data_IF_185315870768
#
_entry.id   IF_185315870768
#
_cell.length_a   1.000
_cell.length_b   1.000
_cell.length_c   1.000
_cell.angle_alpha   90.00
_cell.angle_beta   90.00
_cell.angle_gamma   90.00
#
_symmetry.space_group_name_H-M   'P 1'
#
loop_
_entity.id
_entity.type
_entity.pdbx_description
1 polymer ?
#
# COMPACT_ATOMS: atom_id res chain seq x y z
N UNK A 1 -3.69 -15.48 -0.13
CA UNK A 1 -4.04 -14.82 0.53
C UNK A 1 -4.40 -13.50 0.20
N UNK A 2 -5.64 -13.16 0.81
CA UNK A 2 -6.26 -11.81 0.77
C UNK A 2 -6.57 -11.01 1.87
N UNK A 3 -5.51 -9.72 1.95
CA UNK A 3 -5.43 -9.36 3.09
C UNK A 3 -6.00 -7.75 3.09
N UNK A 4 -6.24 -7.20 3.86
CA UNK A 4 -7.42 -5.80 4.26
C UNK A 4 -6.31 -4.98 5.42
N UNK A 5 -6.04 -3.78 5.67
CA UNK A 5 -5.16 -2.92 6.42
C UNK A 5 -5.91 -2.05 6.64
N UNK A 6 -6.77 -1.40 7.69
CA UNK A 6 -7.52 -0.65 8.31
C UNK A 6 -6.71 -0.24 9.48
N UNK A 7 -7.70 1.15 9.67
CA UNK A 7 -6.85 2.28 10.55
C UNK A 7 -6.91 3.56 10.77
N UNK A 8 -6.51 4.26 11.26
CA UNK A 8 -6.88 5.59 11.49
C UNK A 8 -5.87 6.55 10.22
N UNK A 9 -5.92 7.64 9.82
CA UNK A 9 -5.19 8.56 8.80
C UNK A 9 -3.91 8.80 9.72
N UNK A 10 -2.90 8.27 8.67
CA UNK A 10 -1.39 8.54 9.70
C UNK A 10 -0.75 7.24 9.92
N UNK A 11 -1.63 6.16 10.46
CA UNK A 11 -1.41 4.86 11.09
C UNK A 11 0.13 4.13 10.80
N UNK A 12 0.02 4.83 9.43
CA UNK A 12 1.07 3.16 8.67
C UNK A 12 0.67 2.74 7.62
N UNK A 13 -0.41 2.49 8.03
CA UNK A 13 -1.34 1.12 6.58
C UNK A 13 -0.61 1.17 5.63
N UNK A 14 -0.38 2.12 5.12
CA UNK A 14 0.20 2.49 3.28
C UNK A 14 1.57 1.75 3.70
N UNK A 15 2.52 2.13 4.64
CA UNK A 15 3.85 1.07 4.76
C UNK A 15 3.77 -0.25 5.11
N UNK A 16 2.77 -0.38 6.15
CA UNK A 16 2.84 -2.26 6.62
C UNK A 16 2.28 -2.46 5.59
N UNK A 17 1.27 -2.10 4.64
CA UNK A 17 1.13 -2.55 3.55
C UNK A 17 1.73 -3.54 2.34
N UNK A 18 2.64 -2.51 1.80
CA UNK A 18 3.88 -2.30 1.26
C UNK A 18 5.06 -3.15 1.49
N UNK A 19 5.36 -3.36 2.54
CA UNK A 19 5.89 -4.40 3.89
C UNK A 19 5.53 -6.09 3.46
N UNK A 20 4.04 -6.71 4.11
CA UNK A 20 3.48 -7.39 3.79
C UNK A 20 3.45 -8.07 2.10
N UNK A 21 2.93 -7.06 1.28
CA UNK A 21 3.08 -7.40 0.07
C UNK A 21 4.44 -7.72 -0.65
N UNK A 22 5.41 -6.64 -0.23
CA UNK A 22 6.67 -7.53 -0.44
C UNK A 22 7.64 -8.84 0.00
N UNK A 23 6.82 -8.86 0.96
CA UNK A 23 7.24 -10.28 1.90
C UNK A 23 6.78 -11.50 1.62
N UNK A 24 5.36 -11.26 0.87
CA UNK A 24 4.56 -12.26 0.14
C UNK A 24 4.46 -12.34 -1.67
N UNK A 25 5.03 -11.54 -2.11
CA UNK A 25 5.17 -11.29 -3.67
C UNK A 25 3.73 -11.18 -3.86
N UNK A 26 2.84 -9.97 -3.57
CA UNK A 26 1.36 -10.15 -3.40
C UNK A 26 1.16 -8.62 -4.35
N UNK A 27 0.27 -8.69 -5.43
CA UNK A 27 0.02 -6.63 -5.44
C UNK A 27 -0.15 -6.44 -4.32
N UNK A 28 0.03 -4.75 -4.53
CA UNK A 28 -0.69 -3.80 -3.16
C UNK A 28 -1.40 -2.98 -4.22
N UNK A 29 -2.50 -3.19 -3.40
CA UNK A 29 -3.70 -2.10 -3.74
C UNK A 29 -3.69 -0.98 -2.72
N UNK A 30 -3.47 0.67 -3.52
CA UNK A 30 -3.48 1.41 -2.38
C UNK A 30 -4.79 2.07 -2.83
N UNK A 31 -5.67 1.84 -1.88
CA UNK A 31 -6.98 2.71 -2.32
C UNK A 31 -6.97 3.97 -2.45
N UNK A 32 -6.57 5.28 -2.09
CA UNK A 32 -6.22 6.34 -1.88
C UNK A 32 -5.11 6.60 -3.49
N UNK A 33 -4.64 5.82 -4.19
CA UNK A 33 -4.15 6.02 -5.18
C UNK A 33 -5.14 6.02 -6.26
N UNK A 34 -5.94 4.83 -5.67
CA UNK A 34 -7.31 4.91 -7.13
C UNK A 34 -8.37 5.95 -6.63
N UNK A 35 -8.37 6.71 -5.61
CA UNK A 35 -9.08 7.88 -5.23
C UNK A 35 -9.33 8.81 -5.44
N UNK A 36 -7.57 9.59 -5.44
CA UNK A 36 -6.98 10.84 -5.97
C UNK A 36 -7.22 10.64 -7.46
N UNK A 37 -7.13 11.75 -8.09
CA UNK A 37 -7.23 11.91 -9.88
C UNK A 37 -6.07 13.53 -9.89
N UNK A 38 -5.53 13.57 -10.73
CA UNK A 38 -5.18 14.78 -11.31
C UNK A 38 -5.39 16.30 -10.97
N UNK A 39 -4.92 16.98 -10.11
CA UNK A 39 -5.60 18.07 -9.66
C UNK A 39 -6.94 18.45 -8.40
N UNK A 40 -6.46 17.32 -7.56
CA UNK A 40 -7.05 16.69 -6.36
C UNK A 40 -8.31 16.24 -6.01
N UNK A 41 -9.02 16.41 -7.73
CA UNK A 41 -10.24 15.73 -7.58
C UNK A 41 -10.29 14.11 -7.69
N UNK A 42 -11.27 13.40 -6.53
CA UNK A 42 -11.54 12.73 -5.59
C UNK A 42 -12.53 11.65 -5.98
N UNK A 43 -12.10 10.64 -6.65
CA UNK A 43 -13.43 9.93 -7.54
C UNK A 43 -14.44 9.58 -6.63
N UNK A 44 -14.09 9.20 -4.69
CA UNK A 44 -15.73 9.04 -3.89
C UNK A 44 -16.45 10.03 -4.21
N UNK A 45 -16.38 11.40 -4.10
CA UNK A 45 -17.38 12.57 -4.29
C UNK A 45 -17.75 12.63 -5.83
N UNK A 46 -17.06 12.28 -6.57
CA UNK A 46 -17.19 13.02 -8.12
C UNK A 46 -17.36 12.21 -9.20
N UNK A 47 -16.93 10.39 -8.88
CA UNK A 47 -17.58 9.34 -9.62
C UNK A 47 -16.84 8.21 -8.63
N UNK A 48 -18.08 8.15 -8.22
CA UNK A 48 -18.67 7.22 -6.84
C UNK A 48 -18.28 5.62 -7.84
N UNK A 49 -18.82 5.57 -8.94
CA UNK A 49 -19.04 4.21 -9.69
C UNK A 49 -17.59 4.00 -10.37
N UNK A 50 -17.29 4.66 -11.05
CA UNK A 50 -15.55 4.58 -11.24
C UNK A 50 -14.85 4.05 -10.10
N UNK A 51 -14.91 4.88 -9.29
CA UNK A 51 -14.19 4.45 -7.69
C UNK A 51 -14.32 3.21 -7.61
N UNK A 52 -15.19 2.57 -7.32
CA UNK A 52 -16.25 1.43 -7.20
C UNK A 52 -15.69 -0.52 -7.87
N UNK A 53 -15.66 0.69 -9.60
CA UNK A 53 -15.22 -0.14 -10.76
C UNK A 53 -13.89 -0.39 -10.52
N UNK A 54 -12.90 0.45 -10.59
CA UNK A 54 -11.48 0.85 -10.49
C UNK A 54 -11.04 -0.74 -9.31
N UNK A 55 -11.73 -0.62 -8.19
CA UNK A 55 -11.63 -1.54 -6.95
C UNK A 55 -11.83 -2.17 -6.92
N UNK A 56 -12.96 -2.44 -7.83
CA UNK A 56 -13.93 -4.01 -7.65
C UNK A 56 -12.66 -4.81 -9.15
N UNK A 57 -11.92 -4.57 -9.72
CA UNK A 57 -11.46 -5.00 -10.54
C UNK A 57 -10.15 -5.48 -10.35
N UNK A 58 -9.79 -4.47 -9.08
CA UNK A 58 -8.27 -4.65 -8.84
C UNK A 58 -8.60 -5.80 -7.73
N UNK A 59 -9.68 -6.26 -6.65
CA UNK A 59 -9.69 -7.28 -5.97
C UNK A 59 -10.01 -8.44 -6.65
N UNK A 60 -10.50 -8.72 -7.54
CA UNK A 60 -10.70 -9.85 -8.63
C UNK A 60 -9.42 -10.71 -8.22
N UNK A 61 -8.02 -10.42 -8.82
CA UNK A 61 -6.97 -11.44 -8.03
C UNK A 61 -7.24 -12.41 -6.96
N UNK A 62 -6.76 -13.70 -7.14
CA UNK A 62 -6.96 -14.41 -6.21
C UNK A 62 -5.94 -14.22 -4.86
N UNK A 63 -5.06 -13.29 -4.87
CA UNK A 63 -4.43 -12.80 -4.07
C UNK A 63 -3.76 -11.19 -4.13
N UNK A 64 -3.61 -10.57 -2.81
CA UNK A 64 -3.88 -8.90 -2.64
C UNK A 64 -3.73 -8.12 -1.80
N UNK A 65 -2.70 -7.31 -1.30
CA UNK A 65 -2.54 -6.71 0.17
C UNK A 65 -3.27 -4.83 -0.33
N UNK A 66 -4.62 -4.65 0.40
CA UNK A 66 -5.24 -3.24 0.09
C UNK A 66 -5.02 -2.72 1.58
N UNK A 67 -5.05 -1.37 1.15
CA UNK A 67 -5.27 -0.26 2.33
C UNK A 67 -5.60 0.80 1.99
N UNK A 68 -6.50 1.04 3.23
CA UNK A 68 -7.26 2.51 3.02
C UNK A 68 -9.05 1.58 3.87
N UNK A 69 -9.71 2.49 3.67
CA UNK A 69 -11.28 2.24 5.05
C UNK A 69 -11.92 3.26 4.27
N UNK A 70 -12.66 2.75 2.88
CA UNK A 70 -12.98 3.63 2.01
C UNK A 70 -14.96 2.81 2.03
N UNK A 71 -15.81 3.68 2.72
CA UNK A 71 -17.13 2.88 2.76
C UNK A 71 -17.88 2.44 1.92
N UNK A 72 -18.05 2.76 0.93
CA UNK A 72 -18.13 2.72 -0.42
C UNK A 72 -17.99 1.04 -0.99
N UNK A 73 -16.39 0.15 -0.84
CA UNK A 73 -16.02 -0.49 -1.16
C UNK A 73 -15.77 -1.12 -0.10
N UNK A 74 -15.57 -1.14 0.88
CA UNK A 74 -15.34 -1.94 2.40
C UNK A 74 -16.51 -3.44 2.09
N UNK A 75 -17.77 -3.30 1.93
CA UNK A 75 -18.00 -4.80 2.37
C UNK A 75 -17.23 -5.49 1.10
N UNK A 76 -17.26 -4.97 0.18
CA UNK A 76 -16.61 -6.05 -1.50
C UNK A 76 -15.43 -6.55 -0.58
N UNK A 77 -14.68 -5.43 -0.30
CA UNK A 77 -13.50 -5.70 0.28
C UNK A 77 -13.13 -6.92 1.43
N UNK A 78 -13.89 -6.90 2.50
CA UNK A 78 -14.09 -7.58 3.51
C UNK A 78 -14.67 -9.00 3.41
N UNK A 79 -15.73 -8.91 2.50
CA UNK A 79 -15.92 -10.41 2.27
C UNK A 79 -15.17 -11.45 1.28
N UNK A 80 -14.02 -10.47 0.47
CA UNK A 80 -13.22 -11.27 -0.25
C UNK A 80 -12.06 -11.29 0.44
N UNK A 81 -11.93 -10.44 1.52
CA UNK A 81 -10.48 -10.77 2.42
C UNK A 81 -10.76 -11.83 3.49
N UNK A 82 -9.79 -12.69 3.62
CA UNK A 82 -9.24 -14.05 4.58
C UNK A 82 -8.83 -13.09 5.52
N UNK A 83 -8.21 -12.18 5.39
CA UNK A 83 -6.94 -11.45 7.11
C UNK A 83 -7.21 -9.97 6.84
N UNK A 84 -8.18 -9.57 8.15
CA UNK A 84 -8.01 -7.97 8.26
C UNK A 84 -6.89 -7.54 9.35
N UNK A 85 -5.75 -6.41 8.95
CA UNK A 85 -4.85 -5.74 9.78
C UNK A 85 -5.58 -4.74 10.54
N UNK A 86 -5.69 -4.99 11.67
CA UNK A 86 -5.84 -3.25 12.04
C UNK A 86 -5.23 -2.54 12.68
N UNK A 87 -4.96 -1.54 12.68
CA UNK A 87 -3.83 -0.77 13.33
C UNK A 87 -4.59 0.34 14.24
N UNK A 88 -4.73 -0.30 15.42
CA UNK A 88 -5.81 0.02 16.06
C UNK A 88 -4.70 1.01 17.64
N UNK A 89 -3.91 1.69 17.32
CA UNK A 89 -3.03 2.18 17.81
C UNK A 89 -3.92 3.59 18.88
N UNK A 90 -3.32 3.54 20.24
CA UNK A 90 -3.40 4.16 21.29
C UNK A 90 -4.06 5.65 20.85
N UNK A 91 -4.17 6.91 21.11
CA UNK A 91 -4.95 8.21 20.97
C UNK A 91 -3.09 9.04 20.54
N UNK A 92 -2.29 8.65 22.21
CA UNK A 92 -1.23 9.57 22.17
C UNK A 92 -0.18 8.92 21.00
N UNK A 93 -0.42 7.41 20.12
CA UNK A 93 0.87 6.91 19.39
C UNK A 93 0.21 7.67 17.87
N UNK A 94 -0.97 7.60 17.76
CA UNK A 94 -1.56 7.85 16.81
C UNK A 94 -1.06 9.90 16.55
N UNK A 95 -1.44 10.39 17.40
CA UNK A 95 -1.08 12.04 17.74
C UNK A 95 -0.06 12.36 17.29
N UNK A 96 1.23 11.83 18.55
CA UNK A 96 2.86 11.98 17.94
C UNK A 96 2.94 11.89 16.50
N UNK A 97 2.18 10.62 15.57
CA UNK A 97 2.54 10.36 14.11
C UNK A 97 2.26 11.40 13.28
N UNK A 98 0.75 12.05 13.41
CA UNK A 98 -0.03 13.04 12.59
C UNK A 98 1.08 13.96 12.71
N UNK A 99 1.80 14.63 14.28
CA UNK A 99 2.55 15.62 14.09
C UNK A 99 3.55 15.58 13.85
N UNK A 100 4.59 14.47 13.76
CA UNK A 100 5.49 14.32 13.34
C UNK A 100 5.80 14.09 12.01
N UNK A 101 4.86 13.78 11.32
CA UNK A 101 4.50 13.44 9.71
C UNK A 101 4.42 14.92 9.27
N UNK A 102 3.28 15.65 9.85
CA UNK A 102 2.81 16.94 9.53
C UNK A 102 4.23 18.01 9.62
N UNK A 103 5.22 17.72 10.75
CA UNK A 103 6.16 18.25 10.84
C UNK A 103 7.76 18.25 9.64
N UNK A 104 6.89 16.99 9.49
CA UNK A 104 8.53 15.99 8.55
C UNK A 104 7.84 17.07 7.11
N UNK A 105 6.83 16.57 6.80
CA UNK A 105 6.01 17.12 4.90
C UNK A 105 6.18 18.60 4.59
N UNK A 106 5.80 19.77 6.28
CA UNK A 106 5.82 20.98 5.92
C UNK A 106 7.85 20.90 5.35
N UNK A 107 8.62 20.84 6.14
CA UNK A 107 10.02 20.96 5.80
C UNK A 107 10.53 19.95 4.69
N UNK A 108 10.06 19.17 4.01
CA UNK A 108 9.92 18.29 2.79
C UNK A 108 9.14 18.55 1.27
N UNK A 109 8.42 19.38 1.39
CA UNK A 109 7.82 19.75 0.48
C UNK A 109 7.57 18.35 -0.71
N UNK A 110 6.80 17.75 -0.14
CA UNK A 110 6.52 16.17 -0.78
C UNK A 110 5.19 16.38 -1.75
N UNK A 111 5.46 15.90 -3.08
CA UNK A 111 4.09 15.61 -3.82
C UNK A 111 3.64 14.62 -3.13
N UNK A 112 2.13 14.57 -3.01
CA UNK A 112 1.00 13.68 -2.73
C UNK A 112 0.27 13.03 -3.36
N UNK A 113 0.56 12.37 -4.56
CA UNK A 113 -0.25 11.38 -5.77
C UNK A 113 -0.34 11.93 -6.40
N UNK A 114 -0.10 11.53 -8.12
CA UNK A 114 -0.49 12.09 -9.20
C UNK A 114 -0.59 13.76 -9.46
N UNK A 115 1.35 14.29 -8.84
CA UNK A 115 1.65 14.87 -9.01
C UNK A 115 1.12 16.36 -8.21
N UNK A 116 0.16 16.16 -7.15
CA UNK A 116 -0.82 17.04 -6.52
C UNK A 116 0.53 17.38 -5.90
N UNK A 117 0.77 19.03 -5.62
CA UNK A 117 1.78 19.76 -4.15
C UNK A 117 0.39 20.12 -3.24
N UNK A 118 0.72 19.56 -2.43
CA UNK A 118 0.36 20.36 -1.10
C UNK A 118 0.41 21.66 -1.11
N UNK A 119 -0.68 22.85 -1.07
CA UNK A 119 -0.93 24.01 -1.12
C UNK A 119 -1.58 24.53 0.41
N UNK A 120 0.01 24.56 1.71
CA UNK A 120 -0.48 24.66 2.59
C UNK A 120 -1.10 25.81 3.50
N UNK A 121 -1.96 26.52 2.40
CA UNK A 121 -2.62 27.82 3.17
C UNK A 121 -3.93 27.49 4.07
N UNK A 122 -4.25 26.25 4.43
CA UNK A 122 -5.47 25.61 4.92
C UNK A 122 -5.43 25.16 6.64
N UNK A 123 -4.05 25.15 6.93
CA UNK A 123 -3.50 24.90 8.32
C UNK A 123 -3.63 25.40 9.58
N UNK A 124 -4.07 26.33 9.59
CA UNK A 124 -4.96 27.45 10.90
C UNK A 124 -5.82 27.02 11.34
N UNK A 125 -6.79 26.32 9.84
CA UNK A 125 -8.47 26.43 10.42
C UNK A 125 -8.56 25.49 11.78
N UNK A 126 -9.95 26.35 12.45
CA UNK A 126 -10.19 25.46 13.33
C UNK A 126 -10.62 24.18 13.13
N UNK A 127 -10.96 23.88 12.08
CA UNK A 127 -11.31 22.20 11.29
C UNK A 127 -10.02 21.57 11.13
N UNK A 128 -8.98 21.79 12.72
CA UNK A 128 -7.79 21.11 12.57
C UNK A 128 -7.74 19.82 11.88
N UNK A 129 -6.84 19.15 11.47
CA UNK A 129 -6.81 17.50 11.22
C UNK A 129 -6.84 16.49 12.36
N UNK A 130 -6.13 17.11 13.58
CA UNK A 130 -5.60 16.41 14.62
C UNK A 130 -6.90 16.85 15.56
N UNK A 131 -7.49 17.99 15.44
CA UNK A 131 -9.06 17.89 16.09
C UNK A 131 -10.03 16.90 15.85
N UNK A 132 -9.87 16.46 14.61
CA UNK A 132 -11.07 16.06 14.11
C UNK A 132 -10.58 14.29 14.09
N UNK A 133 -9.07 14.05 13.96
CA UNK A 133 -8.63 12.40 14.56
C UNK A 133 -9.06 12.63 15.89
N UNK A 134 -8.88 13.25 16.97
CA UNK A 134 -9.20 13.39 18.22
C UNK A 134 -10.91 12.92 18.45
N UNK A 135 -11.72 13.80 18.18
CA UNK A 135 -13.10 13.90 17.75
C UNK A 135 -13.61 12.52 17.49
N UNK A 136 -12.90 12.04 16.48
CA UNK A 136 -13.78 11.17 15.55
C UNK A 136 -12.90 9.11 15.75
N UNK A 137 -11.69 9.58 17.01
CA UNK A 137 -11.02 8.11 17.05
C UNK A 137 -12.32 7.20 17.57
N UNK A 138 -12.98 7.49 18.80
CA UNK A 138 -13.55 6.89 19.48
C UNK A 138 -14.78 6.09 18.91
N UNK A 139 -15.19 7.42 17.95
CA UNK A 139 -16.48 6.99 17.11
C UNK A 139 -16.20 5.29 16.23
N UNK A 140 -15.20 5.90 15.75
CA UNK A 140 -14.26 5.46 14.11
C UNK A 140 -14.16 3.90 15.01
N UNK A 141 -13.82 3.99 16.04
CA UNK A 141 -13.09 2.31 16.93
C UNK A 141 -14.40 1.62 17.32
N UNK A 142 -15.43 2.03 17.59
CA UNK A 142 -16.79 1.47 17.77
C UNK A 142 -17.32 1.08 16.65
N UNK A 143 -17.46 1.68 15.51
CA UNK A 143 -18.17 1.10 14.17
C UNK A 143 -17.13 0.22 13.92
N UNK A 144 -16.22 0.20 14.28
CA UNK A 144 -15.01 -0.82 13.37
C UNK A 144 -15.27 -2.11 14.60
N UNK A 145 -15.18 -2.18 15.32
CA UNK A 145 -15.75 -3.05 16.48
C UNK A 145 -16.86 -3.43 16.18
N UNK A 146 -18.01 -2.98 15.93
CA UNK A 146 -19.61 -3.09 16.16
C UNK A 146 -19.53 -3.88 14.30
N UNK A 147 -18.96 -3.09 13.37
CA UNK A 147 -18.69 -4.03 12.06
C UNK A 147 -18.06 -5.59 12.15
N UNK A 148 -17.02 -5.50 12.85
CA UNK A 148 -16.23 -6.58 12.93
C UNK A 148 -16.98 -7.70 13.97
N UNK A 149 -17.99 -7.24 14.95
CA UNK A 149 -18.97 -8.33 15.82
C UNK A 149 -19.67 -8.88 14.61
N UNK A 150 -20.13 -8.52 13.03
CA UNK A 150 -21.36 -8.56 12.61
C UNK A 150 -20.93 -10.22 11.86
N UNK A 151 -21.90 -11.06 11.90
CA UNK A 151 -22.17 -12.72 11.51
C UNK A 151 -20.93 -12.26 10.03
N UNK A 152 -20.96 -11.37 9.23
CA UNK A 152 -20.73 -11.59 7.86
C UNK A 152 -19.43 -11.04 7.96
N UNK A 153 -18.74 -10.79 8.72
CA UNK A 153 -17.21 -10.62 8.68
C UNK A 153 -16.39 -12.33 9.69
N UNK A 154 -17.41 -13.45 9.94
CA UNK A 154 -16.98 -14.34 10.94
C UNK A 154 -15.87 -15.55 10.19
N UNK A 155 -15.64 -15.23 8.74
CA UNK A 155 -14.40 -15.95 7.67
C UNK A 155 -13.22 -15.13 8.37
N UNK A 156 -13.43 -13.97 8.42
CA UNK A 156 -12.16 -12.86 8.44
C UNK A 156 -11.53 -12.84 10.12
N UNK A 157 -10.03 -13.27 8.99
CA UNK A 157 -8.87 -13.68 10.60
C UNK A 157 -8.53 -12.31 11.16
N UNK A 158 -8.76 -11.61 12.09
CA UNK A 158 -8.34 -10.76 12.55
C UNK A 158 -7.55 -10.32 13.53
N UNK A 159 -6.46 -9.76 13.06
CA UNK A 159 -5.05 -8.97 13.85
C UNK A 159 -5.39 -7.90 14.02
N UNK A 160 -5.12 -7.56 15.30
CA UNK A 160 -5.34 -6.10 15.82
C UNK A 160 -3.84 -5.71 16.68
N UNK A 161 -3.67 -4.66 16.01
CA UNK A 161 -2.21 -4.00 16.47
C UNK A 161 -2.28 -2.85 17.32
N UNK A 162 -2.16 -3.02 18.76
CA UNK A 162 -2.01 -1.55 19.42
C UNK A 162 -0.49 -0.67 19.50
N UNK A 163 0.12 -1.24 19.21
CA UNK A 163 1.79 -0.85 19.06
C UNK A 163 2.27 -0.65 18.41
N UNK A 164 3.15 0.30 17.62
CA UNK A 164 3.56 -0.13 16.36
C UNK A 164 5.11 -0.82 15.71
N UNK A 165 5.07 -0.84 17.16
CA UNK A 165 6.31 -2.31 17.29
C UNK A 165 5.80 -3.59 16.80
N UNK A 166 4.50 -4.00 16.89
CA UNK A 166 4.09 -4.97 16.60
C UNK A 166 4.04 -5.59 14.82
N UNK A 167 4.22 -4.13 14.18
CA UNK A 167 4.22 -4.09 12.57
C UNK A 167 5.10 -5.36 11.97
N UNK A 168 6.40 -5.71 12.97
CA UNK A 168 7.72 -6.70 12.49
C UNK A 168 6.43 -8.21 12.58
N UNK A 169 6.04 -8.35 13.57
CA UNK A 169 5.79 -9.29 14.33
C UNK A 169 4.77 -10.17 12.96
N UNK A 170 3.85 -9.04 12.63
CA UNK A 170 2.31 -9.19 11.83
C UNK A 170 2.95 -9.90 10.57
N UNK A 171 4.31 -8.95 9.89
CA UNK A 171 4.51 -9.39 8.43
C UNK A 171 5.21 -10.59 8.75
N UNK A 172 5.78 -11.28 9.48
CA UNK A 172 6.53 -12.51 9.63
C UNK A 172 5.03 -13.84 10.04
N UNK A 173 4.35 -13.08 11.09
CA UNK A 173 2.89 -14.24 11.21
C UNK A 173 1.96 -14.53 9.68
N UNK A 174 2.01 -13.36 8.92
CA UNK A 174 0.99 -13.72 7.76
C UNK A 174 1.97 -14.45 6.51
N UNK A 175 3.86 -14.20 7.07
CA UNK A 175 4.92 -14.67 5.79
C UNK A 175 4.72 -16.34 5.98
N UNK A 176 4.62 -16.91 7.63
CA UNK A 176 4.46 -17.86 7.92
C UNK A 176 2.86 -18.78 7.44
N UNK A 177 1.89 -17.79 7.54
CA UNK A 177 0.74 -18.65 7.28
C UNK A 177 0.60 -18.59 6.10
N UNK A 178 1.27 -17.91 5.06
CA UNK A 178 0.98 -18.26 4.15
C UNK A 178 2.49 -19.65 2.85
N UNK A 179 2.88 -19.68 3.95
CA UNK A 179 4.06 -21.13 3.66
C UNK A 179 5.50 -20.24 3.13
N UNK A 180 5.18 -19.04 3.41
CA UNK A 180 6.78 -18.18 3.12
C UNK A 180 7.70 -18.59 4.14
N UNK A 181 8.03 -19.15 3.70
CA UNK A 181 9.98 -19.43 5.01
C UNK A 181 11.03 -18.24 5.24
N UNK A 182 10.57 -17.43 5.90
CA UNK A 182 12.05 -16.64 6.36
C UNK A 182 13.31 -17.04 5.98
N UNK A 183 13.38 -16.71 4.84
CA UNK A 183 15.25 -16.86 4.45
C UNK A 183 15.73 -16.12 5.75
N UNK A 184 16.05 -16.89 6.52
CA UNK A 184 17.19 -16.54 7.08
C UNK A 184 18.01 -16.01 6.43
N UNK A 185 19.09 -14.94 6.46
CA UNK A 185 19.51 -14.38 5.79
C UNK A 185 21.13 -15.02 6.18
N UNK A 186 21.20 -15.71 5.57
CA UNK A 186 22.36 -16.56 5.59
C UNK A 186 23.42 -16.18 6.28
N UNK A 187 23.89 -16.66 7.41
CA UNK A 187 25.48 -16.17 7.66
C UNK A 187 26.10 -17.02 6.71
N UNK A 188 27.79 -16.14 6.00
CA UNK A 188 28.17 -16.38 5.22
C UNK A 188 28.22 -17.67 5.66
N UNK A 189 28.92 -18.72 4.55
CA UNK A 189 29.76 -19.90 4.38
C UNK A 189 31.09 -19.34 4.85
N UNK A 190 31.52 -19.86 5.79
CA UNK A 190 33.40 -20.01 5.87
C UNK A 190 33.60 -20.76 4.68
N UNK A 191 34.61 -20.04 4.06
CA UNK A 191 35.08 -20.75 2.84
C UNK A 191 35.90 -21.03 3.62
N UNK A 192 36.75 -22.13 3.78
CA UNK A 192 38.01 -22.49 4.05
C UNK A 192 38.94 -22.86 2.96
N UNK A 193 40.19 -22.13 2.75
CA UNK A 193 40.86 -22.04 1.45
C UNK A 193 40.94 -23.85 1.90
N UNK A 194 41.46 -24.27 0.31
CA UNK A 194 42.43 -25.27 -0.04
C UNK A 194 42.54 -25.21 -1.63
N UNK A 195 43.70 -25.06 -2.54
CA UNK A 195 44.71 -25.42 -3.25
C UNK A 195 43.69 -26.42 -4.64
N UNK A 196 43.74 -26.14 -5.26
CA UNK A 196 44.15 -26.74 -6.75
C UNK A 196 43.85 -26.17 -8.14
N UNK A 197 44.78 -25.85 -9.06
CA UNK A 197 44.49 -25.36 -10.74
C UNK A 197 45.35 -26.84 -11.35
N UNK A 198 45.16 -26.24 -12.38
CA UNK A 198 44.11 -25.91 -13.37
C UNK A 198 44.30 -27.15 -14.59
N UNK A 199 42.86 -27.61 -15.10
CA UNK A 199 42.44 -28.39 -16.16
C UNK A 199 42.14 -27.35 -16.92
N UNK A 200 42.02 -26.96 -18.32
CA UNK A 200 41.48 -26.15 -19.12
C UNK A 200 40.54 -27.57 -20.10
N UNK A 201 39.44 -27.37 -20.71
CA UNK A 201 38.97 -28.30 -21.79
C UNK A 201 37.99 -27.52 -21.75
N UNK A 202 37.64 -27.02 -23.33
CA UNK A 202 36.54 -26.23 -23.90
C UNK A 202 35.93 -27.10 -23.95
N UNK A 203 34.61 -26.23 -24.73
CA UNK A 203 33.74 -26.07 -25.80
C UNK A 203 32.67 -24.92 -25.88
N UNK A 204 32.65 -24.54 -27.08
CA UNK A 204 31.20 -23.84 -27.50
C UNK A 204 29.89 -23.15 -26.81
N UNK A 205 30.33 -21.48 -27.21
CA UNK A 205 28.87 -21.46 -27.91
C UNK A 205 27.59 -22.05 -27.39
N UNK A 206 26.39 -21.30 -27.34
CA UNK A 206 25.26 -21.15 -27.04
C UNK A 206 24.34 -20.24 -26.04
N UNK A 207 23.84 -19.27 -26.33
CA UNK A 207 22.67 -18.64 -26.42
C UNK A 207 22.85 -17.81 -24.73
N UNK A 208 23.11 -17.04 -25.31
CA UNK A 208 22.55 -15.61 -24.33
C UNK A 208 21.32 -14.80 -25.22
N UNK A 209 20.70 -14.16 -24.79
CA UNK A 209 19.73 -13.09 -24.98
C UNK A 209 18.29 -13.68 -25.37
N UNK A 210 17.66 -13.09 -23.85
CA UNK A 210 15.91 -12.58 -24.35
C UNK A 210 16.00 -11.81 -23.16
N UNK A 211 16.22 -10.37 -23.23
CA UNK A 211 15.50 -9.48 -22.28
C UNK A 211 15.54 -7.94 -23.90
N UNK A 212 14.35 -7.20 -24.36
CA UNK A 212 14.41 -5.92 -24.83
C UNK A 212 13.53 -5.99 -26.13
N UNK A 213 12.54 -5.72 -25.63
CA UNK A 213 11.90 -5.08 -26.80
C UNK A 213 10.21 -4.60 -26.21
N UNK A 214 10.18 -3.56 -26.30
CA UNK A 214 8.62 -2.65 -26.35
C UNK A 214 8.97 -0.96 -26.54
N UNK A 215 10.04 -0.79 -27.08
CA UNK A 215 9.63 1.30 -27.50
C UNK A 215 9.81 1.25 -28.81
N UNK A 216 9.49 2.27 -29.53
CA UNK A 216 8.91 3.02 -30.52
C UNK A 216 8.55 2.15 -31.66
N UNK A 217 7.34 2.57 -31.98
CA UNK A 217 6.54 3.52 -33.01
C UNK A 217 5.55 3.85 -32.98
N UNK A 218 4.75 5.09 -33.51
CA UNK A 218 5.22 5.80 -34.75
C UNK A 218 4.99 7.33 -34.23
N UNK A 219 6.43 7.78 -35.41
CA UNK A 219 6.03 9.41 -36.13
C UNK A 219 6.02 9.40 -37.19
N UNK A 220 5.38 10.33 -37.42
CA UNK A 220 4.85 10.66 -39.13
C UNK A 220 3.63 10.54 -39.39
N UNK A 221 2.54 10.87 -40.01
CA UNK A 221 2.39 12.82 -40.74
C UNK A 221 1.19 13.23 -40.23
N UNK A 222 1.11 14.60 -39.99
CA UNK A 222 1.49 15.74 -41.41
C UNK A 222 1.13 17.31 -40.98
N UNK A 223 1.98 17.82 -41.56
CA UNK A 223 2.38 19.33 -41.90
C UNK A 223 1.19 20.30 -42.37
N UNK A 224 0.85 21.23 -41.97
CA UNK A 224 0.12 22.41 -42.20
C UNK A 224 -0.79 22.93 -41.51
N UNK A 225 -1.21 24.16 -41.10
CA UNK A 225 -0.74 26.10 -41.73
C UNK A 225 -1.20 26.52 -40.55
N UNK A 226 -0.21 28.06 -39.84
CA UNK A 226 -1.11 28.62 -39.17
C UNK A 226 -1.65 29.90 -39.81
N UNK A 227 -2.40 30.01 -39.23
CA UNK A 227 -3.70 31.54 -39.72
C UNK A 227 -4.60 32.20 -38.98
N UNK A 228 -4.45 33.00 -38.39
CA UNK A 228 -4.93 34.20 -37.67
C UNK A 228 -6.02 34.02 -37.20
N UNK A 229 -6.77 34.72 -35.89
CA UNK A 229 -8.06 35.14 -35.99
C UNK A 229 -7.99 34.81 -34.20
#
# INVERSE_FOLDING_TARGET
>A
MRIVLIGTSGAGKTTLARSIASRLALPHIELDAINWQPGWRDLTRHDPEEFVGRVTEAIRAEAWVADGNYGLVRERLWQRATHLVWLDYERPVIMARVIFRTFLRAVLRTELWAGNRERWRHMLRPSHPIRWAWSTWERRRRETLDRLAQPQCAHLTVIRLHHPGEARGVVELLAEKAGVQARCVGAAPASGSALGGPEAIGLSNGQRDIISATSRSAVTAARGDPGNG
#
